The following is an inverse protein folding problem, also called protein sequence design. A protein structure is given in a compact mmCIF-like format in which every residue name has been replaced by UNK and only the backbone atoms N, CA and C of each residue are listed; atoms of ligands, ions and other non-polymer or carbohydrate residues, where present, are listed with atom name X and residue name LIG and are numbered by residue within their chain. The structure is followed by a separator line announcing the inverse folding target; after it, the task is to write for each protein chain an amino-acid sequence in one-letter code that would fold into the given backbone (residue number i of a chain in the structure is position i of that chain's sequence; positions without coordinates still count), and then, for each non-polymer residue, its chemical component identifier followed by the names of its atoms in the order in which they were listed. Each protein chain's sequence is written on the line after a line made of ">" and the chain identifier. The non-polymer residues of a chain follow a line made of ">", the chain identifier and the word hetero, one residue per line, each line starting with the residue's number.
data_IF_881655339505
#
_entry.id   IF_881655339505
#
_cell.length_a   1.000
_cell.length_b   1.000
_cell.length_c   1.000
_cell.angle_alpha   90.00
_cell.angle_beta   90.00
_cell.angle_gamma   90.00
#
_symmetry.space_group_name_H-M   'P 1'
#
loop_
_entity.id
_entity.type
_entity.pdbx_description
1 polymer ?
#
# COMPACT_ATOMS: atom_id res chain seq x y z
N UNK A 1 -0.94 21.48 -20.29
CA UNK A 1 0.16 21.48 -20.45
C UNK A 1 0.23 20.21 -21.20
N UNK A 2 1.08 20.20 -22.66
CA UNK A 2 1.38 19.25 -23.66
C UNK A 2 2.12 18.48 -22.59
N UNK A 3 2.08 17.07 -23.52
CA UNK A 3 3.66 16.09 -23.13
C UNK A 3 4.83 15.96 -22.96
N UNK A 4 5.30 17.07 -23.64
CA UNK A 4 6.63 17.47 -23.94
C UNK A 4 7.00 18.16 -22.62
N UNK A 5 6.66 19.01 -21.86
CA UNK A 5 6.36 19.40 -20.45
C UNK A 5 6.49 18.60 -19.18
N UNK A 6 6.47 17.77 -18.98
CA UNK A 6 6.03 16.90 -18.00
C UNK A 6 7.04 16.26 -16.78
N UNK A 7 8.60 17.13 -17.70
CA UNK A 7 9.51 16.41 -16.88
C UNK A 7 10.56 17.60 -16.54
N UNK A 8 9.98 19.24 -16.94
CA UNK A 8 10.70 20.53 -16.87
C UNK A 8 11.06 20.83 -15.49
N UNK A 9 10.13 20.17 -14.71
CA UNK A 9 9.88 20.70 -13.00
C UNK A 9 11.44 20.05 -12.44
N UNK A 10 11.60 19.10 -12.84
CA UNK A 10 12.74 17.55 -12.01
C UNK A 10 13.89 18.24 -12.01
N UNK A 11 14.54 18.59 -10.98
CA UNK A 11 16.06 19.30 -11.28
C UNK A 11 16.80 18.18 -11.77
N UNK A 12 17.59 18.75 -13.11
CA UNK A 12 19.33 17.47 -13.39
C UNK A 12 19.70 16.66 -12.25
N UNK A 13 19.78 15.56 -12.18
CA UNK A 13 20.52 14.40 -11.12
C UNK A 13 19.29 14.40 -10.24
N UNK A 14 18.01 14.21 -10.08
CA UNK A 14 16.80 13.51 -9.60
C UNK A 14 16.32 12.49 -10.76
N UNK A 15 16.98 12.16 -11.54
CA UNK A 15 16.09 11.25 -12.46
C UNK A 15 16.28 9.70 -11.90
N UNK A 16 17.16 9.38 -10.99
CA UNK A 16 16.81 8.09 -10.27
C UNK A 16 16.18 8.38 -9.48
N UNK A 17 15.41 9.34 -9.06
CA UNK A 17 14.54 9.39 -7.67
C UNK A 17 12.90 8.61 -8.59
N UNK A 18 12.70 9.10 -10.01
CA UNK A 18 12.18 8.85 -10.87
C UNK A 18 11.84 7.38 -11.17
N UNK A 19 13.07 6.83 -11.57
CA UNK A 19 12.69 5.41 -11.56
C UNK A 19 12.89 4.77 -10.82
N UNK A 20 13.36 5.20 -9.31
CA UNK A 20 12.29 4.77 -7.81
C UNK A 20 11.37 4.59 -8.17
N UNK A 21 10.60 5.57 -8.16
CA UNK A 21 9.00 6.05 -7.78
C UNK A 21 8.37 4.91 -8.80
N UNK A 22 8.60 4.82 -10.36
CA UNK A 22 8.21 4.15 -11.16
C UNK A 22 8.25 2.27 -10.52
N UNK A 23 9.50 1.96 -9.97
CA UNK A 23 9.33 0.62 -9.34
C UNK A 23 8.69 0.22 -8.43
N UNK A 24 8.40 1.49 -7.60
CA UNK A 24 7.29 1.51 -6.42
C UNK A 24 5.86 0.95 -7.25
N UNK A 25 5.63 1.46 -8.22
CA UNK A 25 4.32 1.38 -9.02
C UNK A 25 4.87 0.15 -9.75
N UNK A 26 5.26 -0.36 -10.20
CA UNK A 26 5.42 -1.37 -10.62
C UNK A 26 5.71 -2.92 -9.55
N UNK A 27 6.17 -2.72 -8.39
CA UNK A 27 6.01 -3.56 -7.32
C UNK A 27 4.95 -3.60 -6.66
N UNK A 28 3.44 -2.66 -6.78
CA UNK A 28 2.48 -2.86 -6.41
C UNK A 28 1.25 -3.12 -7.23
N UNK A 29 2.03 -2.99 -8.47
CA UNK A 29 1.20 -4.20 -9.51
C UNK A 29 1.20 -5.44 -9.59
N UNK A 30 2.24 -5.88 -9.46
CA UNK A 30 3.19 -7.10 -9.13
C UNK A 30 2.39 -7.50 -7.73
N UNK A 31 2.31 -6.94 -6.91
CA UNK A 31 1.48 -7.52 -5.59
C UNK A 31 -0.08 -7.86 -5.84
N UNK A 32 -0.58 -6.89 -6.69
CA UNK A 32 -2.01 -6.93 -7.12
C UNK A 32 -1.82 -8.13 -7.98
N UNK A 33 -1.86 -8.29 -9.01
CA UNK A 33 -1.25 -10.04 -9.51
C UNK A 33 -1.21 -11.19 -8.71
N UNK A 34 -0.06 -10.93 -7.71
CA UNK A 34 0.10 -12.45 -6.81
C UNK A 34 -1.33 -12.16 -6.00
N UNK A 35 -1.67 -11.36 -5.49
CA UNK A 35 -2.89 -11.01 -4.60
C UNK A 35 -3.82 -12.16 -5.08
N UNK A 36 -4.13 -11.83 -6.46
CA UNK A 36 -5.00 -12.07 -7.40
C UNK A 36 -5.14 -13.40 -7.82
N UNK A 37 -3.99 -13.72 -8.08
CA UNK A 37 -3.54 -15.11 -8.28
C UNK A 37 -3.67 -15.95 -7.04
N UNK A 38 -3.16 -15.57 -5.95
CA UNK A 38 -3.76 -16.19 -4.80
C UNK A 38 -5.31 -16.31 -4.24
N UNK A 39 -6.30 -15.43 -4.41
CA UNK A 39 -7.24 -15.49 -3.92
C UNK A 39 -8.05 -16.51 -4.65
N UNK A 40 -7.95 -16.82 -5.97
CA UNK A 40 -9.19 -17.56 -6.40
C UNK A 40 -8.79 -19.17 -6.00
N UNK A 41 -7.47 -19.41 -5.16
CA UNK A 41 -7.11 -20.37 -4.59
C UNK A 41 -7.13 -20.49 -3.10
N UNK A 42 -7.40 -19.66 -2.39
CA UNK A 42 -6.68 -19.06 -1.36
C UNK A 42 -7.50 -20.39 -0.25
N UNK A 43 -8.44 -20.56 -0.61
CA UNK A 43 -9.10 -21.95 0.72
C UNK A 43 -9.49 -23.11 0.32
N UNK A 44 -9.24 -24.47 0.77
CA UNK A 44 -9.69 -25.68 0.64
C UNK A 44 -11.06 -25.31 1.68
N UNK A 45 -11.89 -26.08 1.25
CA UNK A 45 -13.35 -26.00 1.93
C UNK A 45 -14.05 -27.39 1.82
N UNK A 46 -14.36 -27.80 3.06
CA UNK A 46 -14.97 -28.63 3.28
C UNK A 46 -16.77 -28.69 3.67
N UNK A 47 -17.52 -29.62 3.62
CA UNK A 47 -18.84 -29.19 4.15
C UNK A 47 -18.68 -30.92 5.26
N UNK A 48 -19.03 -30.10 6.55
CA UNK A 48 -19.12 -30.93 7.52
C UNK A 48 -20.27 -31.47 7.91
N UNK A 49 -21.24 -32.26 8.52
CA UNK A 49 -22.33 -32.02 9.40
C UNK A 49 -22.44 -32.16 10.49
N UNK A 50 -23.61 -31.88 11.15
CA UNK A 50 -24.02 -31.04 12.45
C UNK A 50 -24.35 -32.00 12.79
N UNK A 51 -25.06 -32.65 14.21
CA UNK A 51 -25.35 -34.18 14.69
C UNK A 51 -26.88 -32.78 14.91
N UNK A 52 -27.46 -32.30 15.19
CA UNK A 52 -28.95 -31.29 14.98
C UNK A 52 -29.25 -31.29 13.34
N UNK A 53 -28.75 -31.75 12.40
CA UNK A 53 -28.87 -31.67 10.94
C UNK A 53 -28.84 -30.60 10.09
N UNK A 54 -27.94 -29.59 10.53
CA UNK A 54 -27.24 -28.50 10.14
C UNK A 54 -26.22 -29.13 8.81
N UNK A 55 -25.46 -28.50 8.57
CA UNK A 55 -24.39 -28.55 7.67
C UNK A 55 -23.14 -27.65 7.20
N UNK A 56 -22.04 -27.52 7.86
CA UNK A 56 -21.40 -26.56 8.18
C UNK A 56 -20.18 -26.32 6.84
N UNK A 57 -20.23 -25.46 6.46
CA UNK A 57 -18.92 -24.87 5.19
C UNK A 57 -17.61 -24.74 6.55
N UNK A 58 -16.79 -25.48 6.03
CA UNK A 58 -15.48 -25.39 7.30
C UNK A 58 -14.31 -24.71 5.98
N UNK A 59 -13.57 -24.38 6.48
CA UNK A 59 -12.71 -23.99 6.25
C UNK A 59 -11.13 -25.01 6.14
N UNK A 60 -10.78 -26.04 5.52
CA UNK A 60 -9.79 -27.14 5.51
C UNK A 60 -8.69 -26.95 5.84
N UNK A 61 -8.29 -25.85 4.87
CA UNK A 61 -6.79 -25.43 4.42
C UNK A 61 -6.95 -23.76 3.65
N UNK A 62 -5.63 -22.93 4.22
CA UNK A 62 -5.66 -21.84 3.83
C UNK A 62 -4.04 -22.49 3.36
N UNK A 63 -4.15 -21.53 1.63
CA UNK A 63 -3.00 -21.44 1.42
C UNK A 63 -2.13 -21.11 1.14
N UNK A 64 -1.06 -20.98 1.62
CA UNK A 64 0.28 -20.44 2.33
C UNK A 64 0.55 -18.94 1.17
N UNK A 65 0.79 -17.28 2.18
CA UNK A 65 0.76 -16.12 1.03
C UNK A 65 2.25 -16.19 0.75
N UNK A 66 2.36 -16.48 -0.70
CA UNK A 66 3.58 -15.67 -1.51
C UNK A 66 4.44 -14.92 -0.83
N UNK A 67 5.91 -15.68 -0.44
CA UNK A 67 6.72 -15.30 0.70
C UNK A 67 6.78 -13.36 -0.30
N UNK A 68 6.75 -13.85 -1.89
CA UNK A 68 7.61 -12.49 -2.90
C UNK A 68 6.51 -11.23 -2.48
N UNK A 69 5.15 -11.40 -2.34
CA UNK A 69 4.65 -10.01 -1.98
C UNK A 69 5.15 -9.32 -0.57
N UNK A 70 5.12 -10.06 0.28
CA UNK A 70 6.10 -9.32 1.63
C UNK A 70 7.32 -8.84 1.25
N UNK A 71 8.25 -9.09 0.44
CA UNK A 71 9.81 -8.84 0.15
C UNK A 71 9.58 -7.42 -0.99
N UNK A 72 8.30 -7.85 -2.12
CA UNK A 72 7.90 -6.29 -2.97
C UNK A 72 7.41 -5.40 -1.87
N UNK A 73 6.57 -5.95 -1.10
CA UNK A 73 6.05 -4.83 -0.23
C UNK A 73 7.58 -4.03 0.53
N UNK A 74 7.87 -4.66 1.24
CA UNK A 74 9.28 -4.19 1.78
C UNK A 74 10.17 -3.45 1.25
N UNK A 75 10.35 -3.35 -0.39
CA UNK A 75 11.39 -3.19 -1.10
C UNK A 75 10.70 -1.88 -2.08
N UNK A 76 9.13 -1.78 -1.86
CA UNK A 76 8.51 -0.64 -2.65
C UNK A 76 8.44 1.02 -1.17
N UNK A 77 8.17 0.13 0.15
CA UNK A 77 8.41 0.68 1.29
C UNK A 77 9.84 1.43 1.35
N UNK A 78 10.68 0.66 1.56
CA UNK A 78 12.41 1.33 1.10
C UNK A 78 12.42 2.29 -0.02
N UNK A 79 11.90 2.14 -1.08
CA UNK A 79 11.93 3.06 -2.55
C UNK A 79 11.22 4.30 -2.21
N UNK A 80 9.94 4.27 -1.37
CA UNK A 80 9.53 5.43 -1.03
C UNK A 80 10.36 6.46 -0.27
N UNK A 81 11.27 6.02 0.63
CA UNK A 81 11.99 6.57 1.55
C UNK A 81 12.87 6.76 1.33
N UNK A 82 13.70 6.19 0.24
CA UNK A 82 14.84 6.62 -0.06
C UNK A 82 14.88 7.81 -1.46
N UNK A 83 13.64 7.48 -1.94
CA UNK A 83 12.97 8.53 -2.82
C UNK A 83 13.00 10.18 -2.44
N UNK A 84 12.57 10.24 -1.37
CA UNK A 84 12.57 11.80 -0.61
C UNK A 84 13.75 11.82 0.01
N UNK A 85 14.42 11.07 0.67
CA UNK A 85 15.76 11.12 1.32
C UNK A 85 16.91 11.63 0.18
N UNK A 86 16.95 10.91 -1.12
CA UNK A 86 17.58 11.01 -2.07
C UNK A 86 17.47 12.44 -2.69
N UNK A 87 16.13 12.49 -2.62
CA UNK A 87 15.72 14.05 -2.92
C UNK A 87 16.16 15.56 -2.25
N UNK A 88 15.84 15.06 -0.53
CA UNK A 88 16.52 16.01 0.42
C UNK A 88 18.13 16.17 0.33
N UNK A 89 18.43 14.60 0.02
CA UNK A 89 20.18 15.11 -0.30
C UNK A 89 20.75 16.00 -1.22
N UNK A 90 20.07 15.63 -2.59
CA UNK A 90 20.85 16.36 -3.26
C UNK A 90 20.32 18.12 -3.44
N UNK A 91 19.20 18.08 -2.59
CA UNK A 91 18.63 19.58 -2.50
C UNK A 91 19.66 20.20 -1.67
N UNK A 92 20.15 19.76 -0.64
CA UNK A 92 20.75 19.96 0.24
C UNK A 92 22.17 20.46 -0.35
N UNK A 93 23.10 19.49 -1.15
CA UNK A 93 24.08 19.19 -1.95
C UNK A 93 24.01 20.78 -2.75
N UNK A 94 23.21 20.81 -3.64
CA UNK A 94 22.61 22.13 -4.64
C UNK A 94 22.58 23.36 -4.16
N UNK A 95 22.03 23.12 -3.06
CA UNK A 95 21.70 24.98 -2.06
C UNK A 95 22.90 25.34 -1.62
N UNK A 96 23.85 23.98 -1.11
CA UNK A 96 25.38 24.64 -0.95
C UNK A 96 26.60 25.18 -2.18
N UNK A 97 26.03 24.05 -2.87
CA UNK A 97 27.29 24.25 -4.01
C UNK A 97 28.38 23.86 -4.25
N UNK A 98 28.24 22.68 -3.37
CA UNK A 98 29.06 21.81 -3.50
C UNK A 98 28.93 20.48 -2.06
N UNK A 99 29.86 18.99 -2.54
CA UNK A 99 29.36 17.75 -1.74
C UNK A 99 29.66 17.87 -0.45
N UNK A 100 28.37 17.32 0.45
CA UNK A 100 28.41 17.19 1.84
C UNK A 100 29.71 16.43 2.15
N UNK A 101 30.58 16.30 3.30
CA UNK A 101 31.22 15.75 3.95
C UNK A 101 30.43 14.56 4.80
N UNK A 102 31.34 13.25 4.14
CA UNK A 102 30.33 12.24 5.07
C UNK A 102 30.54 12.42 6.75
N UNK A 103 31.05 13.36 7.40
CA UNK A 103 30.40 13.71 8.60
C UNK A 103 28.88 14.71 8.51
N UNK A 104 28.88 15.70 7.43
CA UNK A 104 27.36 16.29 7.08
C UNK A 104 26.15 15.49 6.85
N UNK A 105 26.84 14.53 5.95
CA UNK A 105 25.50 13.82 4.86
C UNK A 105 25.18 12.97 5.52
N UNK A 106 25.29 12.31 6.74
CA UNK A 106 24.74 10.95 7.47
C UNK A 106 23.36 11.98 8.45
N UNK A 107 23.59 13.19 8.90
CA UNK A 107 22.56 14.05 8.75
C UNK A 107 21.40 14.53 8.36
N UNK A 108 21.22 14.30 7.21
CA UNK A 108 20.61 15.12 5.81
C UNK A 108 19.22 13.58 6.19
N UNK A 109 18.17 13.66 6.93
CA UNK A 109 17.38 13.01 6.77
C UNK A 109 15.69 13.19 7.11
N UNK A 110 15.39 12.68 6.38
CA UNK A 110 13.87 13.23 6.15
C UNK A 110 12.98 13.15 7.85
N UNK A 111 12.98 14.22 8.56
CA UNK A 111 11.71 14.12 9.91
C UNK A 111 10.39 13.75 9.82
N UNK A 112 10.32 13.13 10.26
CA UNK A 112 8.59 13.07 11.08
C UNK A 112 7.63 12.93 12.08
N UNK A 113 7.88 14.55 12.19
CA UNK A 113 7.22 14.63 13.60
C UNK A 113 5.77 15.14 13.69
N UNK A 114 5.20 14.71 14.65
CA UNK A 114 4.00 15.05 15.14
C UNK A 114 3.36 16.35 15.77
N UNK A 115 4.53 16.99 16.03
CA UNK A 115 4.45 18.30 16.47
C UNK A 115 5.61 19.39 16.71
N UNK A 116 5.30 20.55 16.42
CA UNK A 116 6.09 21.88 16.22
C UNK A 116 7.41 21.74 17.13
N UNK A 117 7.16 21.61 18.09
CA UNK A 117 8.39 21.63 19.06
C UNK A 117 9.44 20.53 19.14
N UNK A 118 9.43 19.04 18.62
CA UNK A 118 10.06 18.22 18.42
C UNK A 118 10.79 18.53 16.63
N UNK A 119 10.01 19.22 15.42
CA UNK A 119 10.67 19.50 14.56
C UNK A 119 11.49 20.99 14.84
N UNK A 120 11.17 21.66 15.49
CA UNK A 120 12.37 22.90 16.25
C UNK A 120 13.11 22.33 16.24
N UNK A 121 13.43 21.51 17.34
CA UNK A 121 14.31 20.77 17.86
C UNK A 121 15.63 20.04 16.85
N UNK A 122 14.39 19.43 16.16
CA UNK A 122 15.46 18.62 14.66
C UNK A 122 16.30 19.81 13.72
N UNK A 123 15.65 20.62 13.72
CA UNK A 123 15.76 21.82 12.82
C UNK A 123 17.16 22.77 13.58
N UNK A 124 17.29 23.00 14.48
CA UNK A 124 18.23 23.50 15.31
C UNK A 124 19.20 22.60 15.84
N UNK A 125 18.98 21.07 16.07
CA UNK A 125 20.13 19.76 15.33
C UNK A 125 20.64 19.58 13.97
N UNK A 126 19.61 19.94 13.02
CA UNK A 126 20.60 19.64 11.83
C UNK A 126 21.49 20.88 11.68
N UNK A 127 21.38 22.44 11.97
CA UNK A 127 21.90 23.27 11.78
C UNK A 127 23.44 23.43 12.70
N UNK A 128 23.05 22.85 13.99
CA UNK A 128 24.60 22.46 15.00
C UNK A 128 25.48 21.41 14.22
N UNK A 129 24.64 19.90 13.38
CA UNK A 129 25.36 19.40 13.34
C UNK A 129 26.06 19.79 11.51
N UNK A 130 26.19 20.63 11.24
CA UNK A 130 26.55 21.61 9.92
C UNK A 130 25.74 21.58 8.93
N UNK A 131 24.34 21.21 8.59
CA UNK A 131 23.60 21.20 7.47
C UNK A 131 22.73 22.29 7.92
N UNK A 132 22.95 23.68 7.55
CA UNK A 132 22.53 25.19 7.56
C UNK A 132 21.51 24.68 7.01
N UNK A 133 21.25 24.58 5.74
CA UNK A 133 20.29 24.47 4.13
C UNK A 133 18.97 24.32 5.16
N UNK A 134 18.80 22.89 6.09
CA UNK A 134 17.52 22.58 6.57
C UNK A 134 17.03 23.24 8.35
N UNK A 135 17.97 24.72 7.91
CA UNK A 135 17.08 25.37 9.12
C UNK A 135 15.98 26.48 9.04
N UNK A 136 15.45 26.76 10.07
CA UNK A 136 14.16 27.58 10.18
C UNK A 136 13.89 28.42 8.78
N UNK A 137 14.74 28.91 8.88
CA UNK A 137 14.79 30.12 8.02
C UNK A 137 14.70 30.02 6.43
N UNK A 138 15.25 28.65 6.00
CA UNK A 138 15.99 28.52 4.85
C UNK A 138 14.35 27.70 3.98
N UNK A 139 14.42 27.92 2.36
CA UNK A 139 13.58 27.65 1.81
C UNK A 139 13.03 26.07 1.43
N UNK A 140 14.24 25.31 2.08
CA UNK A 140 14.07 23.80 1.98
C UNK A 140 13.48 23.60 3.43
N UNK A 141 13.89 24.00 4.59
CA UNK A 141 13.54 24.03 6.20
C UNK A 141 12.01 24.20 6.13
N UNK A 142 11.63 25.05 5.81
CA UNK A 142 10.26 25.04 5.34
C UNK A 142 9.04 24.55 4.54
N UNK A 143 9.76 24.38 3.49
CA UNK A 143 9.47 22.83 2.43
C UNK A 143 9.10 21.76 3.43
N UNK A 144 10.43 21.45 3.98
CA UNK A 144 9.78 20.12 5.21
C UNK A 144 8.78 20.28 6.05
N UNK A 145 8.91 21.76 6.62
CA UNK A 145 7.78 21.66 7.94
C UNK A 145 6.69 21.52 7.19
N UNK A 146 5.95 21.80 5.81
CA UNK A 146 4.94 21.86 5.06
C UNK A 146 4.01 20.50 4.85
N UNK A 147 5.32 19.09 5.01
CA UNK A 147 5.34 18.46 4.82
C UNK A 147 5.01 17.42 5.73
N UNK A 148 5.26 17.91 7.30
CA UNK A 148 4.93 17.48 8.57
C UNK A 148 3.29 17.13 9.05
N UNK A 149 3.15 16.16 9.89
CA UNK A 149 2.09 15.75 10.33
C UNK A 149 1.18 16.71 11.16
N UNK A 150 2.37 17.44 12.00
CA UNK A 150 1.68 18.81 12.66
C UNK A 150 1.26 20.30 11.71
N UNK A 151 1.78 20.00 10.32
CA UNK A 151 1.06 21.14 9.16
C UNK A 151 0.53 20.76 8.57
N UNK A 152 1.01 19.57 7.84
CA UNK A 152 -0.24 18.79 7.13
C UNK A 152 -0.92 18.02 7.78
N UNK A 153 -2.17 18.70 8.10
CA UNK A 153 -3.88 18.06 8.59
C UNK A 153 -4.28 17.04 7.37
N UNK A 154 -4.10 17.85 6.51
CA UNK A 154 -5.46 16.98 5.05
C UNK A 154 -4.59 16.14 4.51
N UNK A 155 -3.53 15.43 4.22
CA UNK A 155 -3.11 14.40 3.88
C UNK A 155 -3.21 13.26 4.71
N UNK A 156 -3.78 12.23 4.14
CA UNK A 156 -4.65 10.91 5.13
C UNK A 156 -4.57 9.79 4.04
N UNK A 157 -4.36 8.71 4.75
CA UNK A 157 -4.73 6.99 3.87
C UNK A 157 -5.36 6.35 4.46
N UNK A 158 -6.81 6.17 3.68
CA UNK A 158 -7.60 5.88 4.58
C UNK A 158 -7.20 4.00 4.36
N UNK A 159 -8.20 3.42 5.75
CA UNK A 159 -7.50 1.98 5.74
C UNK A 159 -8.32 1.41 4.40
N UNK A 160 -9.43 1.60 4.32
CA UNK A 160 -10.67 1.40 3.41
C UNK A 160 -11.12 2.64 2.44
N UNK A 161 -11.58 2.60 1.54
CA UNK A 161 -12.29 3.98 0.62
C UNK A 161 -13.65 4.06 1.47
N UNK A 162 -13.96 5.65 1.86
CA UNK A 162 -14.99 5.79 2.84
C UNK A 162 -16.15 5.77 2.43
N UNK A 163 -16.67 5.59 0.97
CA UNK A 163 -17.76 5.08 0.84
C UNK A 163 -18.20 3.18 0.72
N UNK A 164 -16.80 2.03 0.70
CA UNK A 164 -16.96 0.75 1.28
C UNK A 164 -17.04 0.99 2.13
N UNK A 165 -16.68 1.93 3.43
CA UNK A 165 -16.70 1.71 4.53
C UNK A 165 -18.07 2.08 5.16
N UNK A 166 -19.19 3.08 4.71
CA UNK A 166 -20.31 3.28 4.81
C UNK A 166 -20.78 1.60 4.23
N UNK A 167 -20.50 1.51 3.50
CA UNK A 167 -21.59 0.12 2.87
C UNK A 167 -21.32 -1.06 3.89
N UNK A 168 -20.07 -1.06 4.77
CA UNK A 168 -19.78 -2.09 5.54
C UNK A 168 -19.97 -1.54 7.52
N UNK A 169 -20.49 -0.58 7.08
CA UNK A 169 -21.31 0.07 8.32
C UNK A 169 -20.53 0.14 9.49
N UNK A 170 -19.12 0.53 9.08
CA UNK A 170 -17.77 1.24 10.10
C UNK A 170 -17.08 2.47 9.60
N UNK A 171 -16.67 3.13 10.59
CA UNK A 171 -15.77 4.06 10.35
C UNK A 171 -14.19 3.52 9.79
N UNK A 172 -14.05 4.81 8.78
CA UNK A 172 -12.86 4.87 8.36
C UNK A 172 -11.21 5.16 9.30
N UNK A 173 -10.74 3.87 9.69
CA UNK A 173 -9.17 4.63 10.37
C UNK A 173 -8.82 5.48 9.48
N UNK A 174 -7.96 6.52 9.77
CA UNK A 174 -7.16 6.96 8.67
C UNK A 174 -5.46 7.55 9.16
N UNK A 175 -4.85 7.47 8.58
CA UNK A 175 -3.08 7.61 8.98
C UNK A 175 -2.43 8.88 8.17
N UNK A 176 -1.81 9.73 8.51
CA UNK A 176 -0.74 10.48 7.51
C UNK A 176 -0.07 9.85 6.91
N UNK A 177 0.54 9.75 5.65
CA UNK A 177 1.38 9.20 4.70
C UNK A 177 2.86 8.72 5.21
N UNK A 178 3.25 10.27 5.60
CA UNK A 178 4.51 10.60 6.27
C UNK A 178 4.68 9.18 7.52
N UNK A 179 3.77 9.25 8.13
CA UNK A 179 3.89 8.57 9.52
C UNK A 179 3.82 7.17 9.38
N UNK A 180 2.69 6.10 8.46
CA UNK A 180 2.99 4.90 7.63
C UNK A 180 3.59 4.87 7.20
N UNK A 181 4.94 5.99 6.36
CA UNK A 181 6.13 5.01 5.88
C UNK A 181 7.13 5.20 6.52
N UNK A 182 6.73 6.05 7.76
CA UNK A 182 7.77 6.19 9.12
C UNK A 182 7.77 4.84 9.40
N UNK A 183 6.51 4.29 9.97
CA UNK A 183 6.75 3.43 11.11
C UNK A 183 6.78 1.66 9.81
N UNK A 184 6.39 1.92 8.69
CA UNK A 184 6.30 0.59 7.90
C UNK A 184 8.13 0.10 7.76
N UNK A 185 8.40 1.01 7.29
CA UNK A 185 10.34 0.95 7.48
C UNK A 185 10.86 0.63 8.47
N UNK A 186 10.58 1.38 9.85
CA UNK A 186 11.02 1.17 10.95
C UNK A 186 10.75 -0.33 11.29
N UNK A 187 9.86 -0.98 10.83
CA UNK A 187 9.01 -2.53 11.22
C UNK A 187 9.74 -3.15 10.87
N UNK A 188 9.93 -2.58 9.42
CA UNK A 188 10.98 -3.39 8.17
C UNK A 188 12.62 -3.85 8.79
N UNK A 189 13.16 -2.60 9.27
CA UNK A 189 14.10 -2.89 9.91
C UNK A 189 14.38 -3.64 11.12
N UNK A 190 13.48 -3.52 11.57
CA UNK A 190 13.93 -4.19 12.79
C UNK A 190 12.78 -5.71 13.12
N UNK A 191 12.03 -6.26 12.41
CA UNK A 191 10.84 -7.65 12.95
C UNK A 191 11.06 -8.11 11.55
N UNK A 192 10.69 -9.22 11.57
CA UNK A 192 10.64 -10.19 10.79
C UNK A 192 8.84 -9.59 10.22
N UNK A 193 8.67 -9.42 8.99
CA UNK A 193 7.36 -9.04 8.24
C UNK A 193 6.52 -10.01 8.91
N UNK A 194 5.03 -9.79 9.61
CA UNK A 194 4.40 -10.37 10.31
C UNK A 194 3.39 -9.56 9.95
N UNK A 195 3.07 -8.91 8.60
CA UNK A 195 2.27 -7.93 7.73
C UNK A 195 1.34 -8.93 7.02
N UNK A 196 0.82 -9.92 6.27
CA UNK A 196 0.67 -10.36 5.35
C UNK A 196 -0.77 -11.38 6.20
N UNK A 197 -1.74 -11.38 5.97
CA UNK A 197 -2.93 -11.94 6.46
C UNK A 197 -4.38 -12.77 5.66
N UNK A 198 -4.73 -13.96 5.68
CA UNK A 198 -5.98 -14.44 4.83
C UNK A 198 -7.18 -13.56 5.88
N UNK A 199 -8.20 -12.98 5.09
CA UNK A 199 -9.08 -12.60 5.10
C UNK A 199 -9.87 -12.63 4.36
N UNK A 200 -11.38 -12.51 4.31
CA UNK A 200 -12.67 -12.47 3.05
C UNK A 200 -14.10 -12.14 3.86
N UNK A 201 -14.79 -11.47 3.17
CA UNK A 201 -16.08 -11.27 3.28
C UNK A 201 -16.96 -12.44 2.73
N UNK A 202 -17.83 -13.08 3.54
CA UNK A 202 -18.53 -14.26 3.12
C UNK A 202 -19.92 -13.72 3.35
N UNK A 203 -20.91 -13.68 1.90
CA UNK A 203 -21.84 -14.04 1.55
C UNK A 203 -22.72 -14.52 1.13
N UNK A 204 -23.57 -14.72 1.93
CA UNK A 204 -24.59 -16.18 0.94
C UNK A 204 -25.99 -15.16 0.58
N UNK A 205 -26.70 -15.86 -0.60
CA UNK A 205 -27.71 -16.15 -1.03
C UNK A 205 -28.84 -15.36 -0.56
N UNK A 206 -29.13 -16.45 0.13
CA UNK A 206 -30.18 -16.80 0.99
C UNK A 206 -30.13 -15.51 2.30
N UNK A 207 -29.32 -14.55 2.39
CA UNK A 207 -29.52 -13.32 3.10
C UNK A 207 -29.87 -11.92 2.42
N UNK A 208 -30.83 -11.18 3.18
CA UNK A 208 -31.09 -9.78 2.75
C UNK A 208 -29.82 -9.14 2.49
N UNK A 209 -29.68 -7.60 1.93
CA UNK A 209 -28.65 -7.04 1.95
C UNK A 209 -28.92 -6.57 3.45
N UNK A 210 -29.44 -6.25 4.22
CA UNK A 210 -29.95 -5.50 5.53
C UNK A 210 -28.91 -6.36 6.52
N UNK A 211 -29.16 -7.27 6.42
CA UNK A 211 -28.51 -8.79 7.29
C UNK A 211 -27.31 -8.78 7.03
N UNK A 212 -26.96 -9.11 6.23
CA UNK A 212 -25.53 -10.10 5.56
C UNK A 212 -24.18 -9.04 6.15
N UNK A 213 -23.85 -10.03 6.90
CA UNK A 213 -22.03 -9.56 7.45
C UNK A 213 -21.45 -9.25 6.47
N UNK A 214 -20.73 -8.20 5.88
CA UNK A 214 -19.51 -7.70 4.40
C UNK A 214 -18.73 -7.75 5.77
N UNK A 215 -18.17 -6.84 6.85
CA UNK A 215 -17.04 -7.24 7.28
C UNK A 215 -15.78 -8.01 6.66
N UNK A 216 -14.74 -7.79 6.27
CA UNK A 216 -14.08 -8.34 5.90
C UNK A 216 -13.24 -8.94 7.25
N UNK A 217 -13.11 -9.90 7.38
CA UNK A 217 -12.57 -11.16 8.90
C UNK A 217 -11.60 -11.94 8.46
N UNK A 218 -10.60 -11.78 9.65
CA UNK A 218 -9.24 -12.89 9.46
C UNK A 218 -9.98 -14.18 9.31
N UNK A 219 -9.54 -15.20 8.91
CA UNK A 219 -9.53 -16.67 8.48
C UNK A 219 -8.91 -17.55 8.41
N UNK A 220 -9.06 -18.57 9.34
CA UNK A 220 -8.45 -19.92 10.12
C UNK A 220 -8.81 -21.28 9.61
N UNK A 221 -7.96 -22.30 9.35
CA UNK A 221 -8.79 -23.52 9.52
C UNK A 221 -9.04 -24.07 10.50
N UNK A 222 -10.41 -24.57 10.34
CA UNK A 222 -11.62 -24.81 11.11
C UNK A 222 -12.57 -23.64 11.21
N UNK A 223 -12.26 -22.47 10.54
CA UNK A 223 -13.74 -21.56 10.68
C UNK A 223 -14.72 -22.35 9.91
N UNK A 224 -16.03 -21.94 10.41
CA UNK A 224 -17.21 -21.77 9.74
C UNK A 224 -17.42 -20.73 9.11
N UNK A 225 -17.71 -20.86 7.55
CA UNK A 225 -18.08 -19.79 6.72
C UNK A 225 -19.22 -19.49 6.63
N UNK A 226 -20.01 -20.62 6.90
CA UNK A 226 -21.55 -20.56 6.66
C UNK A 226 -22.28 -21.60 6.97
N UNK A 227 -23.31 -21.55 8.17
CA UNK A 227 -24.07 -22.91 8.11
C UNK A 227 -25.76 -23.00 7.61
N UNK A 228 -26.04 -23.95 7.15
CA UNK A 228 -27.16 -24.55 6.39
C UNK A 228 -27.87 -25.42 6.84
N UNK A 229 -29.17 -25.89 6.58
CA UNK A 229 -30.18 -27.42 7.24
C UNK A 229 -29.79 -28.06 5.99
N UNK A 230 -29.62 -29.30 6.49
CA UNK A 230 -29.41 -30.46 5.31
C UNK A 230 -30.51 -30.58 4.42
N UNK A 231 -31.69 -30.45 4.64
CA UNK A 231 -32.85 -30.04 3.90
C UNK A 231 -33.32 -28.70 2.98
N UNK A 232 -32.38 -27.81 3.35
CA UNK A 232 -32.84 -26.54 2.33
C UNK A 232 -32.31 -26.28 1.09
N UNK A 233 -31.81 -27.62 0.51
CA UNK A 233 -31.73 -27.18 -1.21
C UNK A 233 -30.48 -27.00 -1.60
N UNK A 234 -29.41 -26.14 -0.48
CA UNK A 234 -28.61 -25.58 -0.94
C UNK A 234 -28.28 -24.35 -0.49
N UNK A 235 -27.29 -23.30 -0.19
CA UNK A 235 -27.12 -22.14 -0.10
C UNK A 235 -25.73 -22.19 -0.91
N UNK A 236 -25.83 -21.16 -1.78
CA UNK A 236 -24.49 -20.68 -2.25
C UNK A 236 -24.22 -19.31 -1.37
N UNK A 237 -22.49 -19.49 -1.42
CA UNK A 237 -21.40 -18.90 -0.28
C UNK A 237 -20.19 -18.20 -1.45
N UNK A 238 -20.94 -17.00 -1.75
CA UNK A 238 -19.86 -16.61 -2.61
C UNK A 238 -18.80 -16.03 -1.47
N UNK A 239 -17.59 -16.06 -1.53
CA UNK A 239 -16.52 -15.47 -0.54
C UNK A 239 -15.47 -14.83 -1.57
N UNK A 240 -14.64 -13.89 -1.10
CA UNK A 240 -13.74 -12.58 -1.33
C UNK A 240 -12.50 -12.78 -0.67
N UNK A 241 -12.15 -13.90 -0.89
CA UNK A 241 -10.40 -14.32 -0.42
C UNK A 241 -9.41 -12.75 -0.27
N UNK A 242 -8.37 -11.94 0.53
CA UNK A 242 -7.94 -11.05 -0.08
C UNK A 242 -6.85 -11.04 1.08
N UNK A 243 -5.33 -10.76 0.38
CA UNK A 243 -4.58 -10.58 1.10
C UNK A 243 -4.33 -9.22 1.86
N UNK A 244 -4.17 -9.19 3.20
CA UNK A 244 -4.73 -7.56 3.81
C UNK A 244 -3.14 -7.65 4.61
N UNK A 245 -2.75 -6.33 4.45
CA UNK A 245 -1.22 -5.89 5.66
C UNK A 245 -1.27 -5.38 6.58
N UNK A 246 -1.20 -5.84 8.05
CA UNK A 246 -1.49 -4.99 9.24
C UNK A 246 -0.59 -3.42 9.15
N UNK A 247 -1.49 -2.51 9.08
CA UNK A 247 -0.88 -1.51 9.58
C UNK A 247 0.07 -1.57 10.69
N UNK A 248 1.18 -0.68 11.03
CA UNK A 248 2.07 -0.67 12.31
C UNK A 248 1.40 -0.26 13.18
N UNK A 249 1.36 -0.56 14.42
CA UNK A 249 1.01 -0.03 15.67
C UNK A 249 -0.86 0.21 15.80
N UNK A 250 -1.25 -0.15 14.58
CA UNK A 250 -3.07 0.03 15.15
C UNK A 250 -4.15 -1.51 14.71
N UNK A 251 -3.46 -2.32 14.62
CA UNK A 251 -3.98 -3.70 14.11
C UNK A 251 -4.88 -3.49 12.85
N UNK A 252 -4.92 -2.65 12.10
CA UNK A 252 -5.92 -2.40 11.16
C UNK A 252 -5.42 -2.95 10.02
N UNK A 253 -6.25 -4.07 9.29
CA UNK A 253 -5.52 -4.22 8.47
C UNK A 253 -5.85 -4.09 6.84
N UNK A 254 -5.10 -3.68 6.09
CA UNK A 254 -5.30 -2.71 4.36
C UNK A 254 -4.80 -4.07 3.61
N UNK A 255 -5.52 -3.69 2.24
CA UNK A 255 -5.20 -3.64 0.92
C UNK A 255 -3.68 -3.57 0.36
N UNK A 256 -2.71 -4.38 0.22
CA UNK A 256 -1.16 -3.93 0.28
C UNK A 256 -0.69 -3.15 -0.61
N UNK A 257 -1.48 -3.34 -2.16
CA UNK A 257 -1.48 -2.96 -3.16
C UNK A 257 -2.32 -1.09 -3.04
N UNK A 258 -3.33 -1.40 -2.71
CA UNK A 258 -3.85 0.07 -2.46
C UNK A 258 -3.56 0.89 -1.24
N UNK A 259 -2.43 -0.03 -0.33
CA UNK A 259 -1.88 1.20 0.49
C UNK A 259 -0.45 2.17 -0.05
N UNK A 260 0.21 0.79 -0.88
CA UNK A 260 1.16 1.53 -1.55
C UNK A 260 1.11 2.08 -2.61
N UNK A 261 0.44 2.14 -3.49
CA UNK A 261 -0.12 3.45 -4.41
C UNK A 261 -0.79 4.62 -3.71
N UNK A 262 -1.46 4.86 -2.62
CA UNK A 262 -1.81 6.44 -1.87
C UNK A 262 -0.48 6.57 -1.46
N UNK A 263 0.52 5.44 -0.97
CA UNK A 263 1.65 6.29 -0.04
C UNK A 263 2.82 6.63 -1.70
N UNK A 264 2.72 6.21 -2.78
CA UNK A 264 3.49 6.25 -3.56
C UNK A 264 2.55 7.65 -4.44
N UNK A 265 1.15 8.18 -4.37
CA UNK A 265 0.43 9.05 -4.77
C UNK A 265 1.47 10.45 -4.37
N UNK A 266 1.48 10.32 -2.78
CA UNK A 266 1.48 11.53 -1.87
C UNK A 266 3.30 11.67 -1.97
N UNK A 267 4.23 10.60 -2.10
CA UNK A 267 5.59 10.79 -2.31
C UNK A 267 5.44 11.77 -3.81
N UNK A 268 5.00 10.77 -4.94
CA UNK A 268 5.44 11.26 -6.54
C UNK A 268 5.04 13.09 -6.28
N UNK A 269 3.45 13.12 -5.83
CA UNK A 269 2.68 14.35 -5.98
C UNK A 269 3.26 15.46 -5.18
N UNK A 270 3.39 15.12 -4.12
CA UNK A 270 3.19 16.02 -3.05
C UNK A 270 4.54 16.41 -2.28
N UNK A 271 5.63 15.28 -1.61
CA UNK A 271 6.48 15.06 -0.89
C UNK A 271 7.72 15.68 -2.16
N UNK A 272 7.91 14.95 -3.28
CA UNK A 272 8.72 15.16 -4.24
C UNK A 272 8.71 16.68 -4.53
N UNK A 273 7.61 16.84 -5.27
CA UNK A 273 7.46 18.28 -6.01
C UNK A 273 7.92 19.55 -4.99
N UNK A 274 7.23 19.06 -3.79
CA UNK A 274 7.00 20.16 -2.95
C UNK A 274 8.65 20.80 -2.47
N UNK A 275 9.26 19.85 -2.35
CA UNK A 275 10.50 20.02 -1.86
C UNK A 275 11.40 20.51 -3.19
N UNK A 276 11.43 20.02 -4.10
CA UNK A 276 11.68 20.67 -5.34
C UNK A 276 11.67 22.21 -5.70
N UNK A 277 10.00 22.35 -5.63
CA UNK A 277 9.20 23.49 -6.23
C UNK A 277 8.84 24.26 -5.16
N UNK A 278 8.65 23.77 -3.75
CA UNK A 278 7.57 24.03 -3.01
C UNK A 278 6.37 24.26 -3.12
N UNK A 279 5.44 23.02 -3.81
CA UNK A 279 4.27 22.90 -4.45
C UNK A 279 4.28 21.69 -4.92
N UNK A 280 2.95 21.50 -4.88
CA UNK A 280 2.63 19.84 -4.80
C UNK A 280 2.40 20.09 -6.67
N UNK A 281 2.23 19.03 -7.01
CA UNK A 281 1.88 18.88 -8.64
C UNK A 281 1.17 17.30 -8.84
N UNK A 282 -0.16 17.18 -9.82
CA UNK A 282 -1.05 16.59 -10.03
C UNK A 282 -0.88 15.16 -10.49
N UNK A 283 0.61 15.40 -11.47
CA UNK A 283 1.13 14.47 -12.24
C UNK A 283 2.70 15.32 -12.47
N UNK A 284 3.31 14.68 -11.72
CA UNK A 284 4.83 14.61 -11.41
C UNK A 284 5.53 14.07 -12.05
N UNK A 285 6.05 12.54 -11.54
CA UNK A 285 6.33 11.38 -12.17
C UNK A 285 5.48 10.00 -12.78
N UNK A 286 5.93 9.95 -14.30
CA UNK A 286 4.57 9.12 -14.63
C UNK A 286 5.41 7.88 -14.06
N UNK A 287 3.93 6.99 -13.62
CA UNK A 287 4.25 5.84 -12.99
C UNK A 287 5.49 4.21 -13.77
N UNK A 288 4.53 4.77 -14.68
CA UNK A 288 5.32 3.78 -15.66
C UNK A 288 6.65 4.01 -16.90
N UNK A 289 7.58 3.71 -15.86
CA UNK A 289 8.60 4.26 -16.70
C UNK A 289 9.89 2.72 -17.07
N UNK A 290 10.21 2.78 -18.09
CA UNK A 290 11.14 1.76 -18.74
C UNK A 290 12.08 1.58 -17.55
N UNK A 291 12.67 0.87 -16.95
CA UNK A 291 13.84 0.33 -16.07
C UNK A 291 14.71 -0.49 -16.59
N UNK A 292 14.48 -1.40 -18.06
CA UNK A 292 14.92 -1.88 -18.67
C UNK A 292 16.30 -1.37 -19.36
N UNK A 293 17.33 -2.00 -19.52
CA UNK A 293 18.31 -1.80 -20.42
C UNK A 293 18.15 -1.42 -22.35
N UNK A 294 17.74 0.01 -22.17
CA UNK A 294 17.10 0.19 -23.57
C UNK A 294 18.05 1.28 -24.46
N UNK A 295 19.27 1.92 -23.79
CA UNK A 295 20.28 2.83 -24.32
C UNK A 295 20.06 3.58 -24.23
N UNK A 296 18.91 4.30 -24.06
CA UNK A 296 17.85 5.28 -23.87
C UNK A 296 18.14 6.51 -22.65
N UNK A 297 18.48 7.64 -22.95
CA UNK A 297 18.75 8.56 -21.85
C UNK A 297 17.74 8.68 -20.60
N UNK A 298 17.65 8.87 -19.10
CA UNK A 298 16.97 8.61 -18.32
C UNK A 298 15.71 10.20 -18.77
N UNK A 299 15.72 11.14 -19.24
CA UNK A 299 15.20 12.42 -19.46
C UNK A 299 13.92 11.86 -20.47
N UNK A 300 14.64 11.28 -21.39
CA UNK A 300 13.40 10.57 -22.41
C UNK A 300 12.88 9.19 -21.77
N UNK A 301 12.93 8.78 -21.03
CA UNK A 301 12.41 7.40 -20.71
C UNK A 301 11.22 7.93 -19.95
N UNK A 302 11.71 8.89 -18.80
CA UNK A 302 10.57 9.78 -18.04
C UNK A 302 9.44 10.38 -18.83
N UNK A 303 9.99 11.28 -19.98
CA UNK A 303 9.14 11.95 -21.15
C UNK A 303 7.95 11.04 -21.86
N UNK A 304 9.06 9.65 -22.07
CA UNK A 304 7.77 8.35 -22.90
C UNK A 304 7.36 7.74 -21.90
N UNK A 305 7.32 7.86 -20.53
CA UNK A 305 6.63 7.02 -19.51
C UNK A 305 5.09 6.97 -19.17
N UNK A 306 4.66 5.93 -19.27
CA UNK A 306 3.13 5.66 -19.04
C UNK A 306 2.30 6.18 -17.81
N UNK A 307 1.67 6.97 -17.86
CA UNK A 307 0.41 7.37 -17.08
C UNK A 307 -0.57 6.85 -16.06
N UNK A 308 -1.01 5.38 -16.09
CA UNK A 308 -1.61 4.45 -15.55
C UNK A 308 -1.01 4.16 -15.19
N UNK A 309 -1.78 4.65 -13.35
CA UNK A 309 -1.13 3.83 -12.35
C UNK A 309 -1.25 2.33 -11.79
N UNK A 310 -0.60 1.90 -11.22
CA UNK A 310 -0.59 0.19 -10.54
C UNK A 310 -2.37 0.04 -10.36
N UNK A 311 -2.67 1.18 -9.71
CA UNK A 311 -4.53 0.77 -9.00
C UNK A 311 -4.98 1.04 -10.18
N UNK A 312 -4.86 1.70 -11.37
CA UNK A 312 -6.00 2.19 -12.32
C UNK A 312 -5.43 0.57 -13.76
N UNK A 313 -4.40 0.19 -13.61
CA UNK A 313 -4.33 -1.15 -13.83
C UNK A 313 -4.93 -2.24 -13.68
N UNK A 314 -4.64 -2.66 -12.35
CA UNK A 314 -4.75 -3.37 -11.62
C UNK A 314 -6.74 -3.56 -11.22
N UNK A 315 -7.15 -2.41 -11.20
CA UNK A 315 -8.46 -2.31 -11.54
C UNK A 315 -9.75 -3.06 -12.69
N UNK A 316 -8.87 -2.82 -13.36
CA UNK A 316 -9.44 -3.20 -15.18
C UNK A 316 -9.01 -4.80 -14.59
N UNK A 317 -8.00 -5.42 -13.82
CA UNK A 317 -7.70 -7.03 -14.51
C UNK A 317 -8.87 -7.50 -13.33
N UNK A 318 -8.52 -6.61 -11.98
CA UNK A 318 -9.37 -7.01 -10.71
C UNK A 318 -11.69 -7.14 -11.28
N UNK A 319 -11.52 -5.78 -11.77
CA UNK A 319 -13.02 -6.25 -12.73
C UNK A 319 -13.22 -7.41 -13.79
N UNK A 320 -12.60 -7.34 -14.77
CA UNK A 320 -12.34 -8.71 -15.62
C UNK A 320 -12.52 -10.09 -14.65
N UNK A 321 -11.74 -10.20 -13.55
CA UNK A 321 -11.28 -11.24 -13.36
C UNK A 321 -12.64 -11.68 -12.18
N UNK A 322 -13.82 -10.61 -11.62
CA UNK A 322 -14.77 -11.12 -10.65
C UNK A 322 -15.69 -11.14 -12.18
N UNK A 323 -16.02 -10.18 -13.52
CA UNK A 323 -17.02 -11.16 -13.91
C UNK A 323 -16.64 -12.55 -14.29
N UNK A 324 -15.06 -13.01 -14.82
CA UNK A 324 -14.76 -14.21 -14.69
C UNK A 324 -15.84 -15.50 -13.61
N UNK A 325 -15.39 -15.12 -12.61
CA UNK A 325 -15.54 -15.54 -11.26
C UNK A 325 -17.13 -15.72 -11.08
N UNK A 326 -17.79 -14.46 -11.54
CA UNK A 326 -19.38 -14.59 -11.79
C UNK A 326 -19.85 -15.47 -12.67
N UNK A 327 -19.32 -15.47 -13.96
CA UNK A 327 -20.06 -16.64 -14.88
C UNK A 327 -19.59 -18.02 -14.95
N UNK A 328 -18.48 -18.16 -13.60
CA UNK A 328 -18.18 -19.46 -13.69
C UNK A 328 -19.27 -20.51 -12.50
N UNK A 329 -18.90 -21.68 -12.56
CA UNK A 329 -20.09 -22.46 -12.19
C UNK A 329 -19.99 -22.63 -10.57
N UNK A 330 -20.55 -22.65 -9.77
CA UNK A 330 -20.86 -22.82 -8.40
C UNK A 330 -19.89 -24.36 -8.22
N UNK A 331 -18.45 -24.09 -6.98
CA UNK A 331 -17.98 -24.82 -6.79
C UNK A 331 -18.53 -26.17 -5.94
N UNK A 332 -18.56 -27.32 -5.42
CA UNK A 332 -19.35 -28.39 -4.79
C UNK A 332 -18.05 -28.32 -3.93
N UNK A 333 -18.22 -28.29 -2.74
CA UNK A 333 -16.96 -28.53 -1.56
C UNK A 333 -17.09 -29.93 -1.43
N UNK A 334 -16.19 -30.63 -1.04
CA UNK A 334 -15.90 -31.97 -0.88
C UNK A 334 -16.65 -32.34 0.64
N UNK A 335 -17.42 -33.04 0.67
CA UNK A 335 -17.85 -33.64 1.53
C UNK A 335 -17.45 -34.65 2.66
N UNK A 336 -16.98 -33.92 3.73
CA UNK A 336 -16.00 -34.52 4.97
C UNK A 336 -16.95 -35.52 5.95
N UNK A 337 -16.69 -37.03 6.14
CA UNK A 337 -16.96 -37.13 7.41
C UNK A 337 -16.59 -36.67 8.70
N UNK A 338 -17.27 -36.09 9.90
CA UNK A 338 -16.47 -36.00 11.06
C UNK A 338 -15.56 -37.04 11.19
N UNK A 339 -14.23 -36.19 11.95
CA UNK A 339 -13.02 -37.09 12.53
C UNK A 339 -13.74 -37.42 13.64
N UNK A 340 -13.82 -38.57 13.82
CA UNK A 340 -14.25 -39.17 14.82
C UNK A 340 -13.27 -39.60 16.12
N UNK A 341 -12.81 -37.77 16.57
CA UNK A 341 -11.53 -38.11 17.44
C UNK A 341 -11.80 -36.13 18.15
N UNK A 342 -12.81 -36.42 19.00
CA UNK A 342 -12.44 -35.73 20.16
C UNK A 342 -13.89 -36.02 21.52
#
# INVERSE_FOLDING_TARGET
>A
MSDGEAAAWLSAGLEPVAMRLARVDGAAYEIGLLSLAWSREAFEISEIAQQAGGLDLVVTGIRPIPPVLVMLFSEAIHHLRAAFENTLFHLVEAERGQPLSAKHAKHVKMPVHETRTAFDNWQSRAVNDGVVELGPQTKLGRRIESLQPFADTTSSVPALPPRLAALMGGSVSTAHPMVLLQKYSNIDKHRSIRMAGAHTTVIREDEGFADADRSMRPVSVGDVLATTRRDSGGVVVELQPAITVERPQTGVWVSPGAELSRLWLHVSQIVVPTLVNGVALTRAVPPQIDLGDTGTAWTQRIAHGGWSTAKDRMDAVAAAALDEANAAPVRHPRTGMPSADT
#
